data_IF_646932872242
#
_entry.id   IF_646932872242
#
_cell.length_a   1.000
_cell.length_b   1.000
_cell.length_c   1.000
_cell.angle_alpha   90.00
_cell.angle_beta   90.00
_cell.angle_gamma   90.00
#
_symmetry.space_group_name_H-M   'P 1'
#
loop_
_entity.id
_entity.type
_entity.pdbx_description
1 polymer ?
#
# COMPACT_ATOMS: atom_id res chain seq x y z
N UNK A 1 -16.68 39.96 17.55
CA UNK A 1 -16.02 38.92 17.02
C UNK A 1 -16.11 39.18 15.80
N UNK A 2 -15.12 39.17 14.66
CA UNK A 2 -15.15 38.82 13.65
C UNK A 2 -16.41 37.25 13.02
N UNK A 3 -17.17 37.21 12.15
CA UNK A 3 -17.50 36.31 12.03
C UNK A 3 -16.57 35.99 10.74
N UNK A 4 -16.47 34.43 11.21
CA UNK A 4 -15.56 33.49 9.99
C UNK A 4 -16.62 32.95 8.88
N UNK A 5 -15.79 33.34 7.74
CA UNK A 5 -16.42 33.24 6.68
C UNK A 5 -16.25 31.84 6.02
N UNK A 6 -15.82 30.63 6.73
CA UNK A 6 -15.86 29.18 6.76
C UNK A 6 -15.92 28.09 7.29
N UNK A 7 -15.57 29.08 8.93
CA UNK A 7 -15.20 28.26 10.22
C UNK A 7 -17.09 27.72 10.54
N UNK A 8 -17.27 26.60 10.89
CA UNK A 8 -18.63 26.13 11.53
C UNK A 8 -19.61 25.63 10.29
N UNK A 9 -19.26 26.10 9.12
CA UNK A 9 -20.32 25.64 8.21
C UNK A 9 -20.00 24.20 7.47
N UNK A 10 -21.39 23.47 7.27
CA UNK A 10 -21.39 22.42 6.43
C UNK A 10 -21.09 23.06 4.99
N UNK A 11 -20.20 23.25 4.90
CA UNK A 11 -19.11 22.71 3.46
C UNK A 11 -18.16 22.07 3.11
N UNK A 12 -19.05 21.29 1.54
CA UNK A 12 -18.57 19.71 1.47
C UNK A 12 -16.91 19.63 0.65
N UNK A 13 -16.08 18.64 1.02
CA UNK A 13 -14.53 19.06 1.29
C UNK A 13 -14.39 18.70 -0.09
N UNK A 14 -13.06 19.37 -0.74
CA UNK A 14 -12.74 19.25 -2.18
C UNK A 14 -12.72 18.19 -2.71
N UNK A 15 -12.26 17.24 -1.99
CA UNK A 15 -12.15 15.84 -2.52
C UNK A 15 -13.10 14.44 -2.30
N UNK A 16 -14.55 15.45 -1.65
CA UNK A 16 -15.44 14.49 -1.41
C UNK A 16 -16.03 13.90 -2.27
N UNK A 17 -16.31 14.65 -3.41
CA UNK A 17 -17.16 14.09 -4.72
C UNK A 17 -16.00 12.80 -5.55
N UNK A 18 -14.67 12.82 -5.74
CA UNK A 18 -14.17 12.24 -6.49
C UNK A 18 -13.59 10.68 -5.42
N UNK A 19 -13.82 10.96 -4.12
CA UNK A 19 -13.50 9.66 -3.28
C UNK A 19 -14.98 9.06 -3.39
N UNK A 20 -16.05 9.57 -2.94
CA UNK A 20 -17.59 9.27 -3.30
C UNK A 20 -17.73 8.22 -4.40
N UNK A 21 -17.38 8.97 -5.80
CA UNK A 21 -17.64 8.38 -6.84
C UNK A 21 -16.16 7.19 -7.64
N UNK A 22 -15.22 6.98 -6.67
CA UNK A 22 -14.35 5.59 -7.13
C UNK A 22 -13.21 6.67 -8.21
N UNK A 23 -13.80 8.54 -8.49
CA UNK A 23 -12.47 8.34 -9.29
C UNK A 23 -11.11 9.36 -8.90
N UNK A 24 -10.99 9.03 -7.36
CA UNK A 24 -9.70 9.59 -6.22
C UNK A 24 -8.90 8.22 -6.71
N UNK A 25 -7.70 7.90 -7.75
CA UNK A 25 -6.54 7.39 -7.59
C UNK A 25 -5.90 6.78 -5.77
N UNK A 26 -5.85 5.96 -5.30
CA UNK A 26 -4.62 5.75 -4.75
C UNK A 26 -3.63 4.89 -5.00
N UNK A 27 -2.64 4.61 -4.44
CA UNK A 27 -1.46 4.32 -4.56
C UNK A 27 -1.13 2.94 -5.39
N UNK A 28 -2.73 1.91 -4.85
CA UNK A 28 -2.84 0.42 -5.31
C UNK A 28 -3.93 0.68 -6.92
N UNK A 29 -4.20 1.69 -7.31
CA UNK A 29 -4.44 2.26 -8.38
C UNK A 29 -3.82 2.12 -9.60
N UNK A 30 -2.25 2.49 -9.02
CA UNK A 30 -1.42 2.87 -9.73
C UNK A 30 -1.13 1.72 -10.80
N UNK A 31 -0.38 1.79 -11.59
CA UNK A 31 0.19 0.89 -12.95
C UNK A 31 1.04 1.67 -13.73
N UNK A 32 2.39 0.55 -14.00
CA UNK A 32 3.71 1.22 -14.51
C UNK A 32 3.82 0.71 -15.09
N UNK A 33 4.46 0.61 -16.88
CA UNK A 33 5.25 -0.62 -17.33
C UNK A 33 6.52 -1.28 -16.73
N UNK A 34 6.40 -2.55 -16.87
CA UNK A 34 7.50 -3.25 -15.45
C UNK A 34 7.54 -3.03 -14.54
N UNK A 35 6.27 -2.57 -13.84
CA UNK A 35 6.47 -2.73 -12.21
C UNK A 35 6.41 -4.32 -11.82
N UNK A 36 6.96 -4.64 -10.73
CA UNK A 36 7.75 -5.94 -10.32
C UNK A 36 6.12 -5.68 -8.82
N UNK A 37 5.90 -7.17 -8.21
CA UNK A 37 5.00 -6.83 -7.41
C UNK A 37 5.60 -7.38 -6.14
N UNK A 38 6.03 -7.12 -4.81
CA UNK A 38 6.52 -7.69 -3.87
C UNK A 38 5.80 -8.16 -2.53
N UNK A 39 6.22 -9.54 -2.55
CA UNK A 39 5.63 -10.48 -1.36
C UNK A 39 6.53 -10.54 -0.07
N UNK A 40 5.74 -10.16 1.00
CA UNK A 40 6.62 -10.10 2.52
C UNK A 40 6.57 -11.31 2.57
N UNK A 41 7.84 -12.40 3.22
CA UNK A 41 7.79 -13.35 4.25
C UNK A 41 7.96 -12.75 5.61
N UNK A 42 7.07 -13.53 6.32
CA UNK A 42 6.61 -12.96 7.97
C UNK A 42 6.99 -14.04 8.63
N UNK A 43 7.84 -13.90 9.94
CA UNK A 43 7.71 -14.51 10.63
C UNK A 43 6.01 -14.51 11.45
N UNK A 44 5.31 -16.02 11.20
CA UNK A 44 3.87 -15.98 11.97
C UNK A 44 3.78 -16.66 13.45
N UNK A 45 5.59 -17.41 13.91
CA UNK A 45 4.86 -18.20 15.10
C UNK A 45 5.63 -17.91 16.53
N UNK A 46 6.60 -17.10 15.89
CA UNK A 46 7.29 -16.44 16.61
C UNK A 46 7.45 -14.91 17.08
N UNK A 47 6.90 -14.07 18.18
CA UNK A 47 7.16 -13.08 18.65
C UNK A 47 8.75 -12.63 18.38
N UNK A 48 9.24 -13.33 19.21
CA UNK A 48 10.90 -12.73 19.27
C UNK A 48 11.72 -14.04 18.97
N UNK A 49 12.56 -14.32 17.94
CA UNK A 49 13.59 -15.26 17.88
C UNK A 49 14.84 -14.63 16.66
N UNK A 50 16.00 -15.61 16.93
CA UNK A 50 17.20 -15.37 15.88
C UNK A 50 17.17 -15.82 14.86
N UNK A 51 16.92 -15.21 13.67
CA UNK A 51 16.81 -15.50 12.04
C UNK A 51 18.10 -16.29 12.10
N UNK A 52 18.81 -18.04 12.41
CA UNK A 52 19.62 -18.69 12.06
C UNK A 52 20.06 -19.21 10.27
N UNK A 53 18.87 -18.79 9.53
CA UNK A 53 19.03 -19.28 8.17
C UNK A 53 17.90 -18.77 7.38
N UNK A 54 17.94 -18.25 6.22
CA UNK A 54 16.58 -18.15 5.39
C UNK A 54 16.83 -19.15 4.02
N UNK A 55 16.29 -19.40 3.33
CA UNK A 55 16.30 -20.18 2.25
C UNK A 55 15.60 -20.06 0.94
N UNK A 56 15.75 -19.24 -0.02
CA UNK A 56 15.08 -19.03 -1.48
C UNK A 56 14.97 -19.96 -2.84
N UNK A 57 16.08 -20.82 -2.13
CA UNK A 57 15.67 -21.71 -3.42
C UNK A 57 14.67 -22.74 -4.53
N UNK A 58 13.74 -22.70 -3.57
CA UNK A 58 12.09 -22.90 -4.52
C UNK A 58 11.70 -21.87 -4.77
N UNK A 59 11.56 -20.76 -4.12
CA UNK A 59 11.25 -19.40 -4.66
C UNK A 59 11.50 -18.84 -6.06
N UNK A 60 12.85 -19.55 -6.32
CA UNK A 60 13.59 -18.89 -7.27
C UNK A 60 13.80 -19.59 -8.68
N UNK A 61 12.67 -21.06 -8.36
CA UNK A 61 12.17 -21.73 -9.65
C UNK A 61 11.01 -21.29 -9.69
N UNK A 62 10.32 -20.19 -9.02
CA UNK A 62 8.77 -20.40 -9.27
C UNK A 62 9.08 -19.41 -10.90
N UNK A 63 7.93 -19.04 -11.84
CA UNK A 63 8.15 -18.09 -13.25
C UNK A 63 7.56 -16.92 -12.81
N UNK A 64 8.06 -16.37 -12.66
CA UNK A 64 7.81 -14.58 -12.54
C UNK A 64 8.86 -14.15 -11.42
N UNK A 65 9.15 -14.89 -10.59
CA UNK A 65 10.41 -14.85 -9.30
C UNK A 65 10.85 -13.45 -10.15
N UNK A 66 10.74 -12.42 -9.92
CA UNK A 66 12.11 -11.80 -10.36
C UNK A 66 13.58 -11.87 -9.51
N UNK A 67 13.39 -11.50 -8.27
CA UNK A 67 13.99 -11.51 -7.39
C UNK A 67 13.86 -11.84 -6.02
N UNK A 68 14.87 -12.48 -4.73
CA UNK A 68 14.53 -13.12 -3.74
C UNK A 68 15.62 -11.63 -2.77
N UNK A 69 15.11 -11.00 -2.05
CA UNK A 69 16.30 -10.60 -0.86
C UNK A 69 16.22 -10.72 0.32
#
# INVERSE_FOLDING_TARGET
MSEFSVVGQRIPKLDAKEKATGRCKYAADMRMEGMLYGKIVRCWDYAHAEVVKIDFSEAKKVPGVVKCL
#
